data_IF_713930046128
#
_entry.id   IF_713930046128
#
_cell.length_a   1.000
_cell.length_b   1.000
_cell.length_c   1.000
_cell.angle_alpha   90.00
_cell.angle_beta   90.00
_cell.angle_gamma   90.00
#
_symmetry.space_group_name_H-M   'P 1'
#
loop_
_entity.id
_entity.type
_entity.pdbx_description
1 polymer ?
#
# COMPACT_ATOMS: atom_id res chain seq x y z
N UNK A 1 5.75 -13.15 4.24
CA UNK A 1 4.61 -12.87 3.12
C UNK A 1 4.92 -12.87 1.38
N UNK A 2 4.62 -14.11 0.79
CA UNK A 2 5.73 -14.33 -0.30
C UNK A 2 4.99 -13.25 -1.34
N UNK A 3 6.80 -13.04 -2.12
CA UNK A 3 6.34 -12.08 -3.40
C UNK A 3 6.67 -12.83 -4.07
N UNK A 4 5.21 -12.49 -4.94
CA UNK A 4 4.60 -13.14 -6.08
C UNK A 4 5.56 -13.15 -7.24
N UNK A 5 6.47 -13.87 -7.66
CA UNK A 5 7.09 -13.83 -8.68
C UNK A 5 6.07 -13.57 -10.22
N UNK A 6 6.20 -12.34 -10.59
CA UNK A 6 4.98 -12.29 -12.16
C UNK A 6 6.43 -12.12 -13.37
N UNK A 7 6.60 -13.04 -13.77
CA UNK A 7 7.90 -13.30 -14.72
C UNK A 7 7.14 -12.79 -16.36
N UNK A 8 7.58 -11.57 -16.89
CA UNK A 8 6.85 -10.84 -18.20
C UNK A 8 7.86 -11.25 -19.32
N UNK A 9 7.91 -12.62 -20.22
CA UNK A 9 8.96 -12.64 -21.16
C UNK A 9 8.28 -12.09 -22.66
N UNK A 10 9.46 -11.27 -23.34
CA UNK A 10 9.61 -11.08 -24.50
C UNK A 10 10.14 -12.07 -25.52
N UNK A 11 9.48 -12.87 -26.08
CA UNK A 11 10.69 -13.92 -27.00
C UNK A 11 10.96 -12.86 -28.18
N UNK A 12 12.20 -13.13 -28.52
CA UNK A 12 13.26 -13.11 -29.40
C UNK A 12 14.09 -14.31 -29.64
N UNK A 13 14.19 -14.35 -30.85
CA UNK A 13 15.01 -15.35 -31.22
C UNK A 13 16.35 -16.16 -30.58
N UNK A 14 15.95 -16.83 -29.48
CA UNK A 14 17.11 -17.69 -29.17
C UNK A 14 17.59 -17.10 -28.06
N UNK A 15 17.60 -16.59 -27.02
CA UNK A 15 18.23 -15.87 -25.84
C UNK A 15 16.66 -15.11 -24.86
N UNK A 16 16.21 -15.76 -23.92
CA UNK A 16 15.43 -15.62 -22.69
C UNK A 16 15.96 -14.31 -21.83
N UNK A 17 16.39 -13.30 -22.46
CA UNK A 17 16.68 -12.16 -20.95
C UNK A 17 15.66 -11.89 -20.27
N UNK A 18 15.92 -12.02 -18.51
CA UNK A 18 15.02 -11.95 -18.07
C UNK A 18 15.31 -10.38 -17.32
N UNK A 19 14.69 -9.59 -17.65
CA UNK A 19 14.41 -8.49 -16.91
C UNK A 19 14.12 -8.28 -15.36
N UNK A 20 15.31 -8.47 -14.29
CA UNK A 20 14.31 -8.41 -12.97
C UNK A 20 13.93 -7.07 -12.49
N UNK A 21 12.74 -6.18 -12.54
CA UNK A 21 12.29 -5.60 -12.13
C UNK A 21 12.05 -5.47 -10.72
N UNK A 22 12.89 -4.57 -10.25
CA UNK A 22 12.66 -4.39 -8.97
C UNK A 22 12.13 -3.01 -8.59
N UNK A 23 10.53 -3.72 -7.83
CA UNK A 23 10.26 -2.59 -7.35
C UNK A 23 10.49 -1.61 -6.11
N UNK A 24 10.84 -0.68 -5.98
CA UNK A 24 11.35 -0.43 -4.64
C UNK A 24 10.68 0.15 -3.66
N UNK A 25 10.69 -1.12 -2.84
CA UNK A 25 9.58 -0.58 -1.67
C UNK A 25 9.74 1.09 -0.64
N UNK A 26 9.04 1.73 -0.62
CA UNK A 26 9.20 2.77 -0.15
C UNK A 26 8.35 2.65 1.32
N UNK A 27 8.77 2.71 2.47
CA UNK A 27 8.83 2.90 3.67
C UNK A 27 8.55 4.41 4.43
N UNK A 28 7.73 4.98 4.81
CA UNK A 28 7.56 5.79 5.76
C UNK A 28 6.92 5.85 6.87
N UNK A 29 7.33 6.40 8.00
CA UNK A 29 6.76 6.42 9.74
C UNK A 29 5.90 7.55 9.68
N UNK A 30 5.04 7.37 10.34
CA UNK A 30 3.99 8.67 10.79
C UNK A 30 4.44 9.05 12.29
N UNK A 31 4.46 10.64 12.92
CA UNK A 31 4.41 10.92 14.45
C UNK A 31 3.40 11.27 14.21
N UNK A 32 1.75 10.97 15.12
CA UNK A 32 0.88 11.69 14.89
C UNK A 32 0.05 12.01 16.33
N UNK A 33 -0.29 12.92 16.78
CA UNK A 33 -1.60 12.79 17.16
C UNK A 33 -3.27 13.06 17.18
N UNK A 34 -3.76 12.22 17.92
CA UNK A 34 -5.20 12.64 17.64
C UNK A 34 -5.73 13.15 18.53
N UNK A 35 -7.41 13.62 18.60
CA UNK A 35 -8.19 13.44 19.64
C UNK A 35 -9.07 12.29 19.88
N UNK A 36 -9.01 11.22 20.62
CA UNK A 36 -9.91 10.28 20.80
C UNK A 36 -11.01 10.32 20.76
N UNK A 37 -11.75 11.31 21.51
CA UNK A 37 -13.05 11.55 21.19
C UNK A 37 -14.20 11.13 19.97
N UNK A 38 -13.63 11.14 18.83
CA UNK A 38 -14.11 11.18 17.62
C UNK A 38 -14.32 9.84 16.75
N UNK A 39 -13.45 9.08 17.29
CA UNK A 39 -12.91 8.09 16.86
C UNK A 39 -13.08 6.85 17.78
N UNK A 40 -13.72 5.77 17.41
CA UNK A 40 -13.90 4.51 18.08
C UNK A 40 -11.56 3.57 18.00
N UNK A 41 -11.15 4.79 18.17
CA UNK A 41 -9.82 3.90 18.36
C UNK A 41 -8.71 3.80 17.39
N UNK A 42 -8.17 3.28 17.02
CA UNK A 42 -7.08 3.14 16.15
C UNK A 42 -7.14 2.48 14.79
N UNK A 43 -7.46 1.08 14.94
CA UNK A 43 -7.85 0.17 14.23
C UNK A 43 -8.64 0.21 13.27
N UNK A 44 -9.44 0.12 12.02
CA UNK A 44 -10.09 -0.20 11.29
C UNK A 44 -11.39 -1.12 11.60
N UNK A 45 -12.15 -0.90 12.02
CA UNK A 45 -13.65 -1.85 12.63
C UNK A 45 -14.76 -1.46 11.52
N UNK A 46 -15.68 -2.50 11.06
CA UNK A 46 -17.07 -2.24 10.44
C UNK A 46 -17.81 -1.16 10.94
N UNK A 47 -18.53 -0.11 10.32
CA UNK A 47 -19.69 0.80 11.29
C UNK A 47 -19.47 1.82 12.15
N UNK A 48 -17.63 1.68 12.49
CA UNK A 48 -17.19 2.75 13.24
C UNK A 48 -16.33 3.58 12.15
N UNK A 49 -16.32 4.85 12.85
CA UNK A 49 -14.81 5.39 12.49
C UNK A 49 -13.97 5.36 13.02
N UNK A 50 -12.66 5.36 12.48
CA UNK A 50 -11.20 4.46 13.05
C UNK A 50 -10.15 5.63 12.62
N UNK A 51 -8.92 5.64 13.52
CA UNK A 51 -8.16 6.75 13.03
C UNK A 51 -7.40 6.29 11.62
N UNK A 52 -7.28 4.74 11.28
CA UNK A 52 -6.60 3.92 10.40
C UNK A 52 -7.20 4.76 9.14
N UNK A 53 -8.19 3.55 9.25
CA UNK A 53 -9.51 4.19 7.99
C UNK A 53 -9.24 5.79 7.47
N UNK A 54 -9.41 6.63 8.44
CA UNK A 54 -9.08 8.16 7.73
C UNK A 54 -8.03 8.23 7.16
N UNK A 55 -6.88 8.21 7.51
CA UNK A 55 -5.31 8.22 6.99
C UNK A 55 -5.60 7.20 5.84
N UNK A 56 -6.32 6.07 5.86
CA UNK A 56 -6.11 5.67 4.90
C UNK A 56 -6.83 6.28 3.56
N UNK A 57 -8.25 7.01 3.45
CA UNK A 57 -9.19 7.09 3.02
C UNK A 57 -8.60 8.56 2.49
N UNK A 58 -7.86 9.11 2.85
CA UNK A 58 -6.98 10.52 2.85
C UNK A 58 -5.54 9.98 1.91
N UNK A 59 -4.67 9.70 2.44
CA UNK A 59 -3.73 8.99 1.41
C UNK A 59 -4.15 8.46 0.26
N UNK A 60 -5.32 7.71 -0.02
CA UNK A 60 -5.53 7.32 -1.21
C UNK A 60 -6.16 8.36 -2.19
N UNK A 61 -6.65 9.42 -1.73
CA UNK A 61 -7.05 10.67 -2.60
C UNK A 61 -6.01 11.31 -2.59
N UNK A 62 -4.70 11.42 -1.91
CA UNK A 62 -3.89 12.40 -2.25
C UNK A 62 -2.97 11.33 -3.31
N UNK A 63 -2.72 10.25 -3.17
CA UNK A 63 -1.93 9.56 -3.77
C UNK A 63 -2.50 8.70 -5.48
N UNK A 64 -3.65 9.05 -5.37
CA UNK A 64 -4.46 8.49 -6.40
C UNK A 64 -4.80 7.14 -6.98
N UNK A 65 -4.12 6.36 -5.74
CA UNK A 65 -4.23 5.07 -5.55
C UNK A 65 -4.42 4.22 -4.20
N UNK A 66 -5.02 3.05 -4.19
CA UNK A 66 -5.52 2.42 -3.49
C UNK A 66 -4.57 2.15 -2.56
N UNK A 67 -5.11 2.47 -0.78
CA UNK A 67 -4.13 2.54 0.16
C UNK A 67 -4.82 1.29 1.21
N UNK A 68 -4.29 0.12 1.82
CA UNK A 68 -4.64 -0.60 3.10
C UNK A 68 -3.98 -1.15 3.92
#
# INVERSE_FOLDING_TARGET
MGFKETNLGLNISSAKIYVKLHSKIMRYFFHIAYQGQYFSGWQKQPGVKSVQEVIEQTLSKILKSPIT
#
